data_IF_513172818468
#
_entry.id   IF_513172818468
#
_cell.length_a   1.000
_cell.length_b   1.000
_cell.length_c   1.000
_cell.angle_alpha   90.00
_cell.angle_beta   90.00
_cell.angle_gamma   90.00
#
_symmetry.space_group_name_H-M   'P 1'
#
loop_
_entity.id
_entity.type
_entity.pdbx_description
1 polymer ?
#
# COMPACT_ATOMS: atom_id res chain seq x y z
N UNK A 1 -6.68 -5.32 2.61
CA UNK A 1 -5.68 -6.46 1.77
C UNK A 1 -5.72 -5.54 0.67
N UNK A 2 -4.58 -5.66 -0.14
CA UNK A 2 -4.19 -5.22 -1.21
C UNK A 2 -3.26 -5.31 -2.19
N UNK A 3 -2.69 -4.53 -3.05
CA UNK A 3 -1.67 -5.74 -4.28
C UNK A 3 -1.02 -4.04 -4.82
N UNK A 4 0.31 -4.50 -5.05
CA UNK A 4 1.52 -3.37 -5.42
C UNK A 4 2.26 -3.68 -6.30
N UNK A 5 3.11 -3.27 -7.42
CA UNK A 5 3.39 -3.42 -8.35
C UNK A 5 5.02 -3.50 -7.73
N UNK A 6 5.41 -4.11 -8.68
CA UNK A 6 7.62 -4.37 -7.98
C UNK A 6 8.09 -2.98 -8.11
N UNK A 7 7.40 -1.82 -8.64
CA UNK A 7 7.95 -0.30 -8.70
C UNK A 7 7.31 0.72 -7.64
N UNK A 8 6.32 0.12 -6.75
CA UNK A 8 5.56 0.34 -5.01
C UNK A 8 6.73 -0.32 -4.60
N UNK A 9 6.57 -0.95 -4.26
CA UNK A 9 7.52 -2.02 -3.55
C UNK A 9 9.03 -1.49 -3.50
N UNK A 10 9.54 -0.84 -4.79
CA UNK A 10 10.87 -0.36 -4.45
C UNK A 10 11.04 0.81 -3.95
N UNK A 11 10.15 1.93 -4.42
CA UNK A 11 9.45 3.08 -3.83
C UNK A 11 9.76 2.81 -1.83
N UNK A 12 9.05 1.88 -1.61
CA UNK A 12 8.94 1.85 0.03
C UNK A 12 9.69 1.26 0.73
N UNK A 13 10.69 0.53 -0.09
CA UNK A 13 11.97 0.12 0.34
C UNK A 13 11.63 -1.30 0.75
N UNK A 14 10.51 -2.21 0.39
CA UNK A 14 9.93 -3.72 0.30
C UNK A 14 10.75 -4.59 -0.24
N UNK A 15 11.31 -5.50 -0.14
CA UNK A 15 12.20 -6.82 -0.41
C UNK A 15 11.97 -8.23 -0.32
N UNK A 16 12.39 -8.76 -0.83
CA UNK A 16 12.18 -10.26 -0.24
C UNK A 16 12.64 -10.51 1.24
N UNK A 17 13.42 -9.98 2.05
CA UNK A 17 13.93 -9.98 2.75
C UNK A 17 12.88 -9.84 4.04
N UNK A 18 11.50 -8.96 3.50
CA UNK A 18 10.95 -8.28 4.50
C UNK A 18 10.08 -9.77 5.48
N UNK A 19 10.65 -9.24 6.44
CA UNK A 19 9.65 -10.15 7.41
C UNK A 19 7.23 -10.07 7.79
N UNK A 20 7.07 -11.23 7.78
CA UNK A 20 5.86 -10.67 7.99
C UNK A 20 5.50 -9.88 9.44
N UNK A 21 4.53 -9.25 9.27
CA UNK A 21 4.39 -8.36 11.11
C UNK A 21 3.25 -9.20 11.63
N UNK A 22 3.15 -9.30 12.65
CA UNK A 22 2.24 -9.87 13.51
C UNK A 22 0.70 -9.24 12.97
N UNK A 23 0.13 -10.29 12.80
CA UNK A 23 -0.89 -10.23 12.50
C UNK A 23 -1.21 -9.38 10.95
N UNK A 24 -0.54 -10.28 9.71
CA UNK A 24 0.01 -9.50 8.43
C UNK A 24 0.60 -10.80 7.49
N UNK A 25 0.34 -10.37 6.85
CA UNK A 25 1.49 -11.29 5.41
C UNK A 25 1.67 -10.69 4.45
N UNK A 26 2.72 -10.68 3.93
CA UNK A 26 3.74 -10.06 2.68
C UNK A 26 3.24 -11.76 1.33
N UNK A 27 2.62 -11.39 0.61
CA UNK A 27 2.60 -12.64 -0.33
C UNK A 27 3.37 -12.53 -0.96
N UNK A 28 3.80 -14.27 -1.89
CA UNK A 28 5.16 -14.27 -2.27
C UNK A 28 4.77 -15.56 -3.45
N UNK A 29 5.65 -15.79 -4.48
CA UNK A 29 5.20 -16.76 -5.41
C UNK A 29 5.45 -18.00 -4.67
N UNK A 30 4.87 -19.07 -5.00
CA UNK A 30 4.96 -20.33 -4.72
C UNK A 30 6.44 -20.85 -4.39
N UNK A 31 7.20 -21.13 -3.53
CA UNK A 31 8.07 -21.92 -3.98
C UNK A 31 9.10 -21.05 -3.59
N UNK A 32 8.92 -19.90 -3.75
CA UNK A 32 10.15 -18.53 -3.44
C UNK A 32 9.94 -17.87 -2.46
N UNK A 33 10.88 -16.91 -2.20
CA UNK A 33 10.70 -15.97 -1.07
C UNK A 33 10.54 -14.53 -2.17
N UNK A 34 10.25 -14.75 -3.51
CA UNK A 34 10.00 -13.36 -4.02
C UNK A 34 8.70 -12.96 -3.79
N UNK A 35 8.56 -11.57 -3.39
CA UNK A 35 7.32 -10.87 -3.24
C UNK A 35 6.69 -10.72 -4.82
N UNK A 36 5.03 -11.24 -4.64
CA UNK A 36 4.03 -10.43 -5.21
C UNK A 36 3.04 -9.13 -5.65
N UNK A 37 3.82 -9.19 -4.21
CA UNK A 37 3.02 -7.46 -4.20
C UNK A 37 1.82 -7.64 -3.39
N UNK A 38 1.01 -8.40 -3.20
CA UNK A 38 0.02 -8.90 -2.10
C UNK A 38 0.50 -8.71 -1.09
N UNK A 39 -0.68 -7.81 -0.15
CA UNK A 39 -0.27 -7.89 1.10
C UNK A 39 -1.53 -7.85 2.42
N UNK A 40 -1.74 -8.44 3.31
CA UNK A 40 -2.95 -8.45 4.19
C UNK A 40 -2.53 -7.92 4.96
N UNK A 41 -4.09 -7.52 6.16
CA UNK A 41 -4.02 -7.24 7.48
C UNK A 41 -2.88 -5.88 7.73
N UNK A 42 -1.63 -6.33 8.84
CA UNK A 42 -0.66 -5.45 9.15
C UNK A 42 0.33 -5.33 8.37
N UNK A 43 0.76 -5.91 6.97
CA UNK A 43 1.50 -5.89 6.00
C UNK A 43 1.02 -4.55 5.32
N UNK A 44 -0.13 -4.96 5.14
CA UNK A 44 -0.76 -3.53 4.41
C UNK A 44 -1.45 -2.53 4.89
N UNK A 45 -1.42 -2.25 6.50
CA UNK A 45 -2.00 -0.95 6.70
C UNK A 45 -0.24 -0.32 7.42
N UNK A 46 0.82 -1.20 7.47
CA UNK A 46 1.91 -0.79 7.86
C UNK A 46 2.20 -0.01 6.06
N UNK A 47 2.14 -0.91 5.26
CA UNK A 47 2.55 -0.02 4.05
C UNK A 47 2.08 1.39 3.25
N UNK A 48 0.23 1.60 4.07
CA UNK A 48 0.07 2.10 3.78
C UNK A 48 0.37 3.78 4.38
N UNK A 49 1.18 3.15 5.71
CA UNK A 49 1.54 4.73 6.51
C UNK A 49 2.94 4.83 5.83
N UNK A 50 3.30 3.79 5.41
CA UNK A 50 4.64 4.66 5.07
C UNK A 50 4.86 5.38 3.69
N UNK A 51 3.33 4.77 2.67
CA UNK A 51 3.27 5.68 1.84
C UNK A 51 2.63 7.42 1.83
N UNK A 52 2.34 7.64 2.90
CA UNK A 52 1.23 8.50 3.35
C UNK A 52 2.11 9.44 3.76
N UNK A 53 2.57 10.44 2.83
CA UNK A 53 2.57 11.97 2.92
C UNK A 53 1.41 12.73 2.86
N UNK A 54 1.05 13.67 3.54
CA UNK A 54 0.03 14.97 3.75
C UNK A 54 0.09 15.71 2.44
N UNK A 55 -0.26 15.22 1.78
CA UNK A 55 -0.07 16.15 0.44
C UNK A 55 -1.01 17.02 0.50
N UNK A 56 -1.10 18.09 1.03
CA UNK A 56 -2.72 19.17 1.48
C UNK A 56 -3.14 19.84 -0.09
N UNK A 57 -2.11 19.55 -1.00
CA UNK A 57 -2.78 20.24 -2.35
C UNK A 57 -3.85 19.00 -3.14
N UNK A 58 -3.13 18.33 -3.09
CA UNK A 58 -4.26 16.48 -3.48
C UNK A 58 -5.25 16.19 -2.69
N UNK A 59 -5.00 16.51 -1.10
CA UNK A 59 -6.53 16.23 -0.71
C UNK A 59 -7.37 17.29 -1.08
N UNK A 60 -7.01 18.91 -1.22
CA UNK A 60 -7.81 19.67 -1.23
C UNK A 60 -8.67 19.17 -2.20
N UNK A 61 -8.10 19.34 -3.45
CA UNK A 61 -8.55 18.78 -4.80
C UNK A 61 -9.52 17.72 -5.02
N UNK A 62 -9.04 16.20 -4.03
CA UNK A 62 -9.90 15.23 -4.09
C UNK A 62 -11.51 15.61 -3.26
N UNK A 63 -11.41 16.31 -2.17
CA UNK A 63 -12.50 17.10 -1.27
C UNK A 63 -13.28 17.44 -2.00
N UNK A 64 -12.55 18.88 -3.40
CA UNK A 64 -13.74 19.41 -4.15
C UNK A 64 -14.34 18.17 -5.43
N UNK A 65 -13.49 17.32 -5.69
CA UNK A 65 -14.07 16.22 -6.75
C UNK A 65 -15.11 15.41 -5.99
N UNK A 66 -14.89 15.09 -4.47
CA UNK A 66 -16.24 14.23 -3.46
C UNK A 66 -17.32 15.30 -3.41
N UNK A 67 -17.34 16.13 -3.14
CA UNK A 67 -18.05 17.40 -3.28
C UNK A 67 -19.53 17.40 -4.02
N UNK A 68 -18.15 17.50 -5.63
CA UNK A 68 -19.34 17.50 -7.12
C UNK A 68 -19.92 16.32 -6.75
N UNK A 69 -19.20 14.95 -6.81
CA UNK A 69 -19.69 13.78 -7.00
C UNK A 69 -20.90 13.55 -5.88
N UNK A 70 -20.67 14.55 -4.85
CA UNK A 70 -21.73 13.68 -3.84
C UNK A 70 -23.21 15.01 -4.03
N UNK A 71 -22.91 15.89 -4.90
CA UNK A 71 -24.31 17.23 -4.62
C UNK A 71 -25.27 17.22 -5.36
N UNK A 72 -25.96 15.47 -4.87
CA UNK A 72 -27.29 15.62 -5.54
C UNK A 72 -28.48 16.61 -4.77
#
# INVERSE_FOLDING_TARGET
MGVVNSFGLCKENVNDDVKDPQGGIYGRFYGTNTLNGYMEENAFINFQKSISSLDIEMMRKNIILAQELYKK
#
